data_IF_049724862184
#
_entry.id   IF_049724862184
#
_cell.length_a   1.000
_cell.length_b   1.000
_cell.length_c   1.000
_cell.angle_alpha   90.00
_cell.angle_beta   90.00
_cell.angle_gamma   90.00
#
_symmetry.space_group_name_H-M   'P 1'
#
loop_
_entity.id
_entity.type
_entity.pdbx_description
1 polymer ?
#
# COMPACT_ATOMS: atom_id res chain seq x y z
N UNK A 1 4.21 -7.00 -8.76
CA UNK A 1 4.23 -7.71 -7.76
C UNK A 1 2.91 -8.01 -6.66
N UNK A 2 3.13 -9.41 -6.51
CA UNK A 2 1.83 -10.02 -5.92
C UNK A 2 2.56 -9.79 -4.28
N UNK A 3 1.23 -8.74 -3.21
CA UNK A 3 1.29 -8.70 -2.28
C UNK A 3 0.66 -9.68 -1.57
N UNK A 4 1.12 -9.98 -0.17
CA UNK A 4 0.21 -10.99 0.44
C UNK A 4 0.07 -10.29 1.78
N UNK A 5 -1.37 -11.03 2.76
CA UNK A 5 -1.55 -10.36 3.56
C UNK A 5 -0.64 -10.76 4.93
N UNK A 6 -0.79 -9.40 6.07
CA UNK A 6 -0.57 -8.94 6.64
C UNK A 6 -0.02 -10.10 7.81
N UNK A 7 0.76 -10.36 8.14
CA UNK A 7 1.13 -11.84 8.95
C UNK A 7 1.40 -12.87 7.85
N UNK A 8 1.78 -12.86 6.67
CA UNK A 8 1.99 -14.12 5.88
C UNK A 8 3.34 -14.02 6.80
N UNK A 9 4.33 -13.46 6.38
CA UNK A 9 5.85 -14.10 6.40
C UNK A 9 6.02 -13.80 5.05
N UNK A 10 7.19 -14.95 4.92
CA UNK A 10 7.66 -15.30 3.27
C UNK A 10 6.55 -16.11 2.24
N UNK A 11 6.99 -15.95 1.46
CA UNK A 11 6.18 -16.54 0.50
C UNK A 11 6.05 -17.92 0.46
N UNK A 12 7.05 -18.57 0.30
CA UNK A 12 7.26 -20.15 0.85
C UNK A 12 6.88 -20.34 1.52
N UNK A 13 6.94 -20.02 2.47
CA UNK A 13 5.79 -20.27 4.57
C UNK A 13 4.62 -20.40 3.75
N UNK A 14 4.01 -19.08 3.46
CA UNK A 14 2.84 -18.90 3.08
C UNK A 14 2.14 -19.74 1.96
N UNK A 15 3.15 -20.13 0.89
CA UNK A 15 2.49 -21.27 -0.09
C UNK A 15 2.09 -22.54 0.48
N UNK A 16 2.73 -23.09 1.76
CA UNK A 16 2.97 -24.32 2.12
C UNK A 16 2.20 -24.31 3.39
N UNK A 17 1.83 -23.37 3.92
CA UNK A 17 0.33 -23.30 4.92
C UNK A 17 -0.99 -23.32 4.66
N UNK A 18 -0.57 -22.05 3.93
CA UNK A 18 -2.13 -22.00 3.43
C UNK A 18 -2.67 -22.55 2.80
N UNK A 19 -4.17 -23.68 2.75
CA UNK A 19 -5.27 -24.39 2.18
C UNK A 19 -5.72 -23.65 0.80
N UNK A 20 -6.16 -22.06 1.02
CA UNK A 20 -6.62 -22.06 -0.35
C UNK A 20 -8.40 -21.78 0.08
N UNK A 21 -8.86 -22.19 1.35
CA UNK A 21 -9.91 -21.87 1.78
C UNK A 21 -10.79 -20.68 1.63
N UNK A 22 -10.13 -19.45 1.76
CA UNK A 22 -10.54 -18.30 1.63
C UNK A 22 -11.42 -17.36 2.40
N UNK A 23 -11.25 -17.84 3.40
CA UNK A 23 -12.21 -17.33 4.86
C UNK A 23 -11.82 -15.40 5.06
N UNK A 24 -10.20 -15.67 4.89
CA UNK A 24 -10.14 -14.32 5.16
C UNK A 24 -10.31 -13.51 3.95
N UNK A 25 -10.65 -14.17 2.58
CA UNK A 25 -10.81 -13.12 1.77
C UNK A 25 -12.47 -12.72 2.00
N UNK A 26 -13.72 -13.81 2.32
CA UNK A 26 -14.76 -13.52 2.95
C UNK A 26 -14.75 -12.62 4.14
N UNK A 27 -13.68 -12.83 4.85
CA UNK A 27 -14.00 -11.76 6.08
C UNK A 27 -12.94 -10.03 5.69
N UNK A 28 -12.80 -9.91 4.59
CA UNK A 28 -12.00 -8.84 4.81
C UNK A 28 -13.45 -7.89 4.78
N UNK A 29 -13.52 -6.82 5.52
CA UNK A 29 -14.15 -6.03 5.62
C UNK A 29 -14.11 -4.79 3.92
N UNK A 30 -12.85 -4.41 3.70
CA UNK A 30 -12.80 -3.68 2.45
C UNK A 30 -12.50 -4.42 1.29
N UNK A 31 -12.37 -5.74 1.30
CA UNK A 31 -12.47 -6.42 0.00
C UNK A 31 -11.09 -6.42 -0.85
N UNK A 32 -10.04 -6.21 0.17
CA UNK A 32 -8.81 -5.69 -0.60
C UNK A 32 -7.70 -7.18 -0.98
N UNK A 33 -8.32 -8.17 -0.11
CA UNK A 33 -7.98 -9.73 -0.59
C UNK A 33 -8.77 -9.92 -1.55
N UNK A 34 -8.39 -10.76 -2.54
CA UNK A 34 -8.70 -11.12 -4.04
C UNK A 34 -8.23 -12.62 -3.73
N UNK A 35 -8.44 -13.68 -4.53
CA UNK A 35 -7.80 -14.73 -4.98
C UNK A 35 -6.67 -14.45 -5.80
N UNK A 36 -5.75 -15.31 -5.64
CA UNK A 36 -4.54 -15.72 -6.79
C UNK A 36 -4.87 -16.25 -7.84
N UNK A 37 -4.89 -15.94 -9.16
CA UNK A 37 -5.40 -16.69 -10.25
C UNK A 37 -3.86 -17.51 -10.82
N UNK A 38 -3.03 -16.91 -11.20
CA UNK A 38 -1.56 -17.12 -11.74
C UNK A 38 -0.52 -16.22 -10.67
N UNK A 39 -0.89 -15.10 -10.30
CA UNK A 39 0.02 -14.38 -10.08
C UNK A 39 1.12 -15.05 -8.77
N UNK A 40 0.73 -15.70 -7.95
CA UNK A 40 1.43 -17.07 -7.20
C UNK A 40 1.95 -18.10 -7.68
N UNK A 41 2.03 -18.31 -9.23
CA UNK A 41 2.14 -19.48 -9.50
C UNK A 41 1.21 -20.38 -9.30
N UNK A 42 1.33 -21.77 -10.08
CA UNK A 42 0.63 -22.47 -9.70
C UNK A 42 -0.05 -22.88 -8.39
N UNK A 43 1.61 -22.96 -7.32
CA UNK A 43 1.16 -23.18 -5.79
C UNK A 43 0.07 -22.42 -5.33
N UNK A 44 0.11 -21.49 -5.38
CA UNK A 44 -0.68 -19.97 -5.63
C UNK A 44 -2.00 -19.73 -5.80
N UNK A 45 -2.59 -21.16 -6.72
CA UNK A 45 -4.10 -20.52 -7.40
C UNK A 45 -4.86 -20.68 -6.48
N UNK A 46 -5.77 -19.62 -6.44
CA UNK A 46 -7.06 -19.32 -5.44
C UNK A 46 -6.56 -19.21 -3.71
N UNK A 47 -5.09 -18.86 -3.71
CA UNK A 47 -5.00 -18.44 -2.43
C UNK A 47 -5.18 -17.10 -2.49
N UNK A 48 -4.63 -16.53 -1.26
CA UNK A 48 -5.41 -15.00 -1.17
C UNK A 48 -4.21 -14.18 -1.15
N UNK A 49 -4.39 -12.90 -1.95
CA UNK A 49 -3.33 -11.89 -2.48
C UNK A 49 -3.71 -10.55 -2.53
N UNK A 50 -3.05 -9.31 -1.99
CA UNK A 50 -3.29 -8.17 -1.89
C UNK A 50 -3.65 -7.69 -3.25
N UNK A 51 -5.03 -6.83 -3.35
CA UNK A 51 -5.19 -5.27 -4.56
C UNK A 51 -5.69 -4.54 -4.08
N UNK A 52 -4.64 -3.20 -4.32
CA UNK A 52 -4.96 -2.02 -3.83
C UNK A 52 -5.43 -1.76 -5.14
N UNK A 53 -5.68 -2.52 -6.36
CA UNK A 53 -6.43 -1.63 -7.33
C UNK A 53 -7.52 -0.24 -7.53
N UNK A 54 -8.52 -0.56 -6.12
CA UNK A 54 -9.79 -0.14 -5.60
C UNK A 54 -9.74 -0.02 -4.75
N UNK A 55 -9.04 -1.09 -3.72
CA UNK A 55 -9.14 -0.67 -2.17
C UNK A 55 -8.22 -0.50 -1.06
N UNK A 56 -7.69 -0.66 -0.10
CA UNK A 56 -6.71 -0.80 0.61
C UNK A 56 -6.83 -1.27 2.29
N UNK A 57 -5.96 -1.81 2.88
CA UNK A 57 -6.10 -2.63 4.37
C UNK A 57 -6.20 -1.08 5.38
N UNK A 58 -7.26 -1.55 6.00
CA UNK A 58 -7.19 -0.85 7.33
C UNK A 58 -6.78 -1.45 8.25
N UNK A 59 -6.01 0.23 8.88
CA UNK A 59 -5.24 0.29 10.02
C UNK A 59 -5.01 -0.68 10.95
N UNK A 60 -6.65 -0.50 12.02
CA UNK A 60 -6.86 -1.53 13.13
C UNK A 60 -7.28 -2.90 12.80
N UNK A 61 -7.27 -3.23 11.13
CA UNK A 61 -7.97 -4.56 11.19
C UNK A 61 -7.38 -5.81 11.00
N UNK A 62 -7.21 -6.96 11.50
CA UNK A 62 -6.38 -7.92 11.50
C UNK A 62 -7.43 -9.33 11.48
N UNK A 63 -8.57 -9.27 11.14
CA UNK A 63 -9.78 -10.07 10.82
C UNK A 63 -9.48 -11.18 9.90
N UNK A 64 -8.58 -10.99 8.92
CA UNK A 64 -8.04 -12.11 8.47
C UNK A 64 -7.23 -13.13 8.82
N UNK A 65 -5.90 -12.77 9.94
CA UNK A 65 -5.13 -13.34 10.72
C UNK A 65 -6.52 -13.85 11.91
N UNK A 66 -7.54 -13.95 12.55
CA UNK A 66 -8.31 -14.29 13.39
C UNK A 66 -9.32 -15.46 12.75
N UNK A 67 -9.63 -15.41 11.18
CA UNK A 67 -10.29 -16.45 10.83
C UNK A 67 -9.54 -17.42 10.18
N UNK A 68 -7.96 -17.26 10.16
CA UNK A 68 -7.33 -18.20 9.22
C UNK A 68 -7.37 -19.59 10.18
N UNK A 69 -7.73 -20.56 9.70
CA UNK A 69 -7.04 -21.65 10.72
C UNK A 69 -6.29 -22.52 10.79
N UNK A 70 -5.05 -22.57 9.44
CA UNK A 70 -3.84 -23.25 9.64
C UNK A 70 -2.96 -21.74 10.11
N UNK A 71 -3.24 -20.47 10.45
CA UNK A 71 -2.01 -19.95 10.64
C UNK A 71 -1.23 -19.40 9.76
N UNK A 72 -1.40 -19.80 8.28
CA UNK A 72 -0.61 -18.99 7.41
C UNK A 72 -0.76 -17.54 7.56
N UNK A 73 -1.26 -16.86 7.79
CA UNK A 73 -1.76 -15.54 8.19
C UNK A 73 -1.76 -15.57 9.95
N UNK A 74 -0.51 -15.04 10.43
CA UNK A 74 -0.25 -14.72 11.94
C UNK A 74 -0.75 -13.59 12.63
N UNK A 75 -1.41 -13.92 13.53
CA UNK A 75 -2.09 -12.57 14.31
C UNK A 75 -0.61 -11.49 14.44
N UNK A 76 -1.02 -10.61 14.72
CA UNK A 76 -0.03 -8.88 14.73
C UNK A 76 -0.54 -8.48 15.55
N UNK A 77 -0.22 -7.93 17.09
CA UNK A 77 -0.75 -6.44 17.45
C UNK A 77 -0.69 -5.61 17.00
N UNK A 78 -1.62 -4.56 16.93
CA UNK A 78 -2.01 -3.06 16.11
C UNK A 78 -0.90 -2.32 16.58
N UNK A 79 -0.53 -2.52 18.14
CA UNK A 79 0.77 -1.96 18.57
C UNK A 79 1.46 -2.06 19.24
N UNK A 80 2.97 -1.84 19.27
CA UNK A 80 4.36 -2.42 19.62
C UNK A 80 3.37 -1.90 21.77
N UNK A 81 3.35 -3.11 22.73
CA UNK A 81 3.47 -3.18 23.99
C UNK A 81 4.93 -2.94 24.25
N UNK A 82 5.22 -1.56 24.50
CA UNK A 82 6.75 -1.39 25.49
C UNK A 82 7.76 -1.96 24.66
N UNK A 83 8.06 -2.92 24.64
CA UNK A 83 9.01 -3.71 23.97
C UNK A 83 9.35 -4.16 22.23
N UNK A 84 10.04 -3.26 22.36
CA UNK A 84 10.47 -3.10 20.11
C UNK A 84 10.88 -4.10 19.66
N UNK A 85 11.20 -5.46 20.49
CA UNK A 85 11.11 -6.69 19.95
C UNK A 85 9.92 -7.71 19.26
N UNK A 86 9.01 -6.88 19.52
CA UNK A 86 7.59 -7.80 18.87
C UNK A 86 7.32 -7.18 17.36
N UNK A 87 6.93 -8.00 16.89
CA UNK A 87 6.53 -7.09 15.48
C UNK A 87 4.95 -7.57 15.09
N UNK A 88 4.95 -6.14 15.23
CA UNK A 88 3.31 -5.56 15.12
C UNK A 88 2.79 -5.03 13.67
N UNK A 89 1.77 -4.81 13.71
CA UNK A 89 1.49 -3.98 12.44
C UNK A 89 2.12 -2.73 11.96
N UNK A 90 2.03 -1.89 13.10
CA UNK A 90 3.08 -0.99 12.43
C UNK A 90 4.37 -1.05 12.60
N UNK A 91 4.98 -2.09 12.22
CA UNK A 91 6.78 -2.63 12.12
C UNK A 91 6.38 -3.72 11.00
N UNK A 92 5.11 -4.33 10.43
CA UNK A 92 5.04 -5.47 9.43
C UNK A 92 5.16 -4.30 8.26
N UNK A 93 5.67 -4.60 7.03
CA UNK A 93 6.00 -4.17 5.84
C UNK A 93 4.91 -5.43 5.13
N UNK A 94 3.62 -4.43 4.36
CA UNK A 94 3.13 -5.47 3.85
C UNK A 94 3.08 -5.73 2.27
N UNK A 95 3.91 -4.01 1.87
CA UNK A 95 4.09 -3.78 0.80
C UNK A 95 5.50 -2.72 0.38
N UNK A 96 6.02 -2.19 -0.20
CA UNK A 96 6.85 -0.67 -0.40
C UNK A 96 6.20 -0.05 -1.30
N UNK A 97 5.40 1.09 -0.64
CA UNK A 97 5.14 2.61 -1.61
C UNK A 97 6.29 2.85 -2.55
N UNK A 98 5.59 3.26 -3.73
CA UNK A 98 6.64 4.21 -4.52
C UNK A 98 5.74 5.40 -4.76
N UNK A 99 6.41 6.61 -4.75
CA UNK A 99 5.79 8.16 -5.24
C UNK A 99 6.24 8.28 -6.10
N UNK A 100 5.65 8.55 -7.05
CA UNK A 100 5.59 9.36 -8.77
C UNK A 100 5.46 10.86 -8.64
N UNK A 101 6.74 11.59 -8.15
CA UNK A 101 6.38 13.20 -8.13
C UNK A 101 5.78 13.72 -9.42
N UNK A 102 6.00 13.33 -10.09
CA UNK A 102 5.92 13.78 -11.42
C UNK A 102 4.24 13.71 -11.97
N UNK A 103 3.72 12.54 -11.15
CA UNK A 103 2.34 12.49 -11.40
C UNK A 103 1.43 12.97 -10.51
N UNK A 104 2.22 13.81 -9.26
CA UNK A 104 1.19 14.43 -8.25
C UNK A 104 0.77 15.88 -8.67
N UNK A 105 -0.55 15.78 -8.65
CA UNK A 105 -1.34 17.29 -8.68
C UNK A 105 -0.44 18.64 -8.28
N UNK A 106 -0.03 18.43 -7.21
CA UNK A 106 0.83 19.42 -6.54
C UNK A 106 2.40 20.21 -7.51
N UNK A 107 2.54 19.06 -8.12
CA UNK A 107 3.79 19.21 -9.19
C UNK A 107 3.36 19.31 -10.68
N UNK A 108 2.39 18.50 -11.33
CA UNK A 108 2.15 18.64 -11.96
C UNK A 108 0.87 19.88 -12.46
N UNK A 109 -0.13 20.42 -11.83
CA UNK A 109 -0.77 21.26 -11.98
C UNK A 109 -0.98 22.55 -11.37
N UNK A 110 0.14 22.88 -10.20
CA UNK A 110 0.71 23.94 -9.20
C UNK A 110 -0.45 23.83 -8.49
N UNK A 111 -1.41 23.06 -7.99
CA UNK A 111 -2.43 22.81 -7.33
C UNK A 111 -2.17 22.51 -5.43
N UNK A 112 -2.84 22.70 -4.40
CA UNK A 112 -2.70 22.24 -2.85
C UNK A 112 -3.44 21.05 -3.07
N UNK A 113 -2.66 19.78 -2.34
CA UNK A 113 -3.50 18.57 -2.70
C UNK A 113 -2.59 18.02 -1.15
N UNK A 114 -3.73 17.61 -0.16
CA UNK A 114 -2.91 17.07 0.79
C UNK A 114 -3.55 15.34 0.91
N UNK A 115 -4.46 15.04 0.60
CA UNK A 115 -4.81 13.72 0.80
C UNK A 115 -5.07 12.70 0.79
N UNK A 116 -3.34 12.07 -0.22
CA UNK A 116 -2.63 11.29 0.75
C UNK A 116 -2.13 11.31 1.85
N UNK A 117 -1.28 12.30 2.04
CA UNK A 117 -0.91 12.88 3.40
C UNK A 117 -1.82 12.51 4.75
N UNK A 118 -3.13 13.27 4.57
CA UNK A 118 -4.48 13.32 5.08
C UNK A 118 -4.85 11.46 5.84
N UNK A 119 -4.95 10.94 4.73
CA UNK A 119 -5.53 9.36 4.88
C UNK A 119 -4.28 8.36 5.45
N UNK A 120 -3.16 8.74 5.72
CA UNK A 120 -1.63 8.08 6.07
C UNK A 120 -1.93 7.72 7.69
N UNK A 121 -2.13 6.66 7.77
CA UNK A 121 -2.31 6.24 9.18
C UNK A 121 -1.26 6.06 9.83
N UNK A 122 -0.04 6.07 9.36
CA UNK A 122 1.72 6.07 9.73
C UNK A 122 2.07 7.08 9.95
N UNK A 123 1.60 8.15 9.33
CA UNK A 123 1.73 9.17 8.85
C UNK A 123 3.44 9.30 7.79
N UNK A 124 3.62 8.38 7.80
CA UNK A 124 4.89 7.91 6.52
C UNK A 124 4.60 9.23 5.14
N UNK A 125 3.61 9.33 5.04
CA UNK A 125 3.60 11.05 4.02
C UNK A 125 3.41 11.92 4.41
N UNK A 126 4.19 12.72 4.35
CA UNK A 126 4.21 14.49 5.15
C UNK A 126 4.52 15.50 4.37
N UNK A 127 4.07 16.14 4.11
CA UNK A 127 4.25 17.98 3.28
C UNK A 127 5.75 18.48 3.12
N UNK A 128 5.91 18.38 2.59
CA UNK A 128 7.48 19.27 2.28
C UNK A 128 6.86 20.70 1.25
N UNK A 129 7.51 21.93 2.03
CA UNK A 129 7.51 23.38 1.01
C UNK A 129 7.99 23.02 -0.40
N UNK A 130 7.12 23.68 -1.37
CA UNK A 130 7.53 23.24 -2.99
C UNK A 130 6.90 24.97 -3.69
N UNK A 131 7.68 25.45 -4.32
CA UNK A 131 7.46 26.44 -4.91
C UNK A 131 7.42 26.07 -6.28
N UNK A 132 5.96 26.28 -7.00
CA UNK A 132 5.45 26.22 -7.90
C UNK A 132 6.14 26.79 -9.33
N UNK A 133 5.41 26.68 -10.28
CA UNK A 133 5.65 27.36 -11.73
C UNK A 133 5.25 28.89 -11.62
N UNK A 134 3.93 28.76 -11.12
CA UNK A 134 3.36 30.16 -11.03
C UNK A 134 3.91 30.57 -9.58
N UNK A 135 4.90 30.73 -9.28
CA UNK A 135 5.71 31.08 -8.29
C UNK A 135 5.09 31.65 -6.68
N UNK A 136 3.66 30.50 -6.08
CA UNK A 136 3.52 30.44 -4.96
C UNK A 136 4.32 29.19 -4.16
N UNK A 137 4.13 29.09 -2.78
CA UNK A 137 4.37 28.30 -1.82
C UNK A 137 3.26 27.12 -1.72
N UNK A 138 3.63 25.68 -2.82
CA UNK A 138 2.65 24.53 -2.43
C UNK A 138 3.03 23.42 -1.57
N UNK A 139 2.13 22.86 -0.88
CA UNK A 139 2.72 21.33 0.42
C UNK A 139 2.52 20.46 -0.74
N UNK A 140 3.84 19.87 -1.34
CA UNK A 140 3.95 19.07 -1.61
C UNK A 140 4.42 17.31 -0.94
N UNK A 141 3.66 15.94 -0.94
CA UNK A 141 3.75 15.19 0.01
C UNK A 141 5.12 14.23 -0.15
N UNK A 142 5.76 13.54 0.17
CA UNK A 142 7.00 13.14 0.53
C UNK A 142 6.63 11.77 0.97
N UNK A 143 6.84 11.16 0.98
CA UNK A 143 7.61 9.57 1.22
C UNK A 143 8.57 9.14 2.29
N UNK A 144 8.29 8.83 3.47
CA UNK A 144 9.46 8.09 4.24
C UNK A 144 8.92 6.94 3.90
N UNK A 145 9.43 5.93 3.65
CA UNK A 145 9.20 4.24 3.26
C UNK A 145 9.95 3.93 4.56
N UNK A 146 10.98 4.44 5.89
CA UNK A 146 10.79 3.65 7.37
C UNK A 146 9.47 3.57 7.73
N UNK A 147 8.68 4.19 8.02
CA UNK A 147 7.26 4.17 8.44
C UNK A 147 5.75 3.65 7.94
N UNK A 148 6.42 3.73 6.33
CA UNK A 148 5.37 3.34 5.51
C UNK A 148 5.18 1.78 5.78
N UNK A 149 4.09 1.35 5.67
CA UNK A 149 3.55 -0.18 6.14
C UNK A 149 3.28 -0.96 4.57
N UNK A 150 2.92 0.07 3.77
CA UNK A 150 2.16 -0.73 2.39
C UNK A 150 1.00 -0.88 2.25
N UNK A 151 -0.22 0.01 3.47
CA UNK A 151 -1.48 -0.55 3.34
C UNK A 151 -2.23 0.09 2.35
N UNK A 152 -1.74 1.04 1.41
CA UNK A 152 -2.59 1.00 0.25
C UNK A 152 -3.42 2.76 0.60
N UNK A 153 -4.03 3.32 1.68
CA UNK A 153 -4.56 4.18 1.99
C UNK A 153 -4.16 5.32 1.59
N UNK A 154 -2.79 5.84 1.32
CA UNK A 154 -2.57 7.10 0.60
C UNK A 154 -2.81 6.85 -0.91
N UNK A 155 -2.71 5.79 -1.54
CA UNK A 155 -2.89 5.38 -2.79
C UNK A 155 -4.21 5.72 -3.33
N UNK A 156 -5.01 5.01 -2.16
CA UNK A 156 -6.58 4.56 -2.78
C UNK A 156 -7.09 6.19 -2.54
N UNK A 157 -6.51 7.41 -1.37
CA UNK A 157 -6.85 8.86 -1.28
C UNK A 157 -6.79 9.34 -2.52
N UNK A 158 -5.71 8.96 -3.25
CA UNK A 158 -4.98 10.16 -4.65
C UNK A 158 -5.86 9.59 -5.63
N UNK A 159 -6.34 10.97 -5.85
CA UNK A 159 -7.56 11.53 -7.32
C UNK A 159 -6.69 10.64 -8.00
N UNK A 160 -5.22 10.92 -8.54
CA UNK A 160 -4.81 11.16 -10.20
C UNK A 160 -5.02 9.28 -9.88
N UNK A 161 -4.69 8.62 -8.95
CA UNK A 161 -4.53 6.90 -8.74
C UNK A 161 -5.96 6.28 -9.64
N UNK A 162 -7.80 6.86 -9.10
CA UNK A 162 -8.31 6.69 -9.46
C UNK A 162 -8.61 7.10 -10.84
N UNK A 163 -8.01 7.62 -11.70
CA UNK A 163 -7.97 8.29 -13.58
C UNK A 163 -8.11 6.38 -14.01
N UNK A 164 -9.25 6.36 -15.08
CA UNK A 164 -9.13 5.19 -15.86
C UNK A 164 -7.83 4.39 -16.13
N UNK A 165 -7.32 3.16 -16.44
CA UNK A 165 -6.21 2.93 -16.78
C UNK A 165 -5.61 3.41 -18.40
N UNK A 166 -6.53 3.73 -19.35
CA UNK A 166 -6.21 4.00 -20.28
C UNK A 166 -5.72 6.10 -20.37
N UNK A 167 -6.41 6.71 -19.29
CA UNK A 167 -5.49 7.78 -18.63
C UNK A 167 -3.84 7.60 -18.17
N UNK A 168 -3.88 6.57 -17.56
CA UNK A 168 -2.65 6.18 -17.13
C UNK A 168 -1.27 6.28 -17.83
N UNK A 169 -1.92 5.61 -19.43
CA UNK A 169 -0.99 5.85 -20.69
C UNK A 169 -0.41 6.25 -20.92
N UNK A 170 -1.24 7.80 -21.17
CA UNK A 170 -1.76 8.77 -21.95
C UNK A 170 -0.62 10.25 -21.53
N UNK A 171 -0.13 9.28 -19.87
CA UNK A 171 0.75 9.97 -18.82
C UNK A 171 1.97 9.47 -19.25
N UNK A 172 2.73 9.78 -20.99
CA UNK A 172 3.86 9.21 -20.53
C UNK A 172 5.25 9.37 -19.85
N UNK A 173 6.30 8.60 -20.13
CA UNK A 173 7.74 8.20 -19.70
C UNK A 173 8.14 9.79 -18.51
N UNK A 174 7.90 10.31 -17.83
CA UNK A 174 8.30 11.36 -17.12
C UNK A 174 9.19 12.08 -17.91
N UNK A 175 9.03 12.40 -19.03
CA UNK A 175 10.31 13.39 -19.86
C UNK A 175 10.59 14.78 -19.42
N UNK A 176 10.25 15.40 -18.24
CA UNK A 176 10.92 16.46 -17.19
C UNK A 176 11.54 15.96 -16.01
N UNK A 177 11.46 14.63 -15.89
CA UNK A 177 12.73 14.07 -15.20
C UNK A 177 13.88 13.89 -15.52
N UNK A 178 14.55 15.01 -16.24
CA UNK A 178 16.62 14.44 -16.19
C UNK A 178 17.07 14.49 -14.96
N UNK A 179 16.39 14.84 -14.24
CA UNK A 179 17.01 14.47 -12.61
C UNK A 179 16.78 13.39 -12.43
N UNK A 180 17.39 12.26 -11.81
CA UNK A 180 16.97 11.05 -11.24
C UNK A 180 16.41 11.37 -9.70
N UNK A 181 15.24 10.79 -9.85
CA UNK A 181 14.53 10.65 -8.90
C UNK A 181 15.03 10.41 -7.61
N UNK A 182 16.30 10.38 -7.41
CA UNK A 182 17.20 10.07 -6.11
C UNK A 182 16.32 10.28 -4.71
N UNK A 183 15.37 9.43 -4.15
CA UNK A 183 14.33 8.89 -3.12
C UNK A 183 14.12 7.84 -2.71
#
# INVERSE_FOLDING_TARGET
QCVLPPGAGSLERFLDVCTGCQMCIASCPTHVLQPAYFQLGIKGFMKPRMDFSTKYCLYDCHRCAEVCPTGAIRKLPITAEKDATEITKDTTRIAVAQFYVCRCLVRREDMDCGACTEHCPTKALYTVPYIGRDGQEHRLPKLDPSLCIGCGAGEHACPVTTEKPEERERVGPCNLCEEKCEF
#
